data_IF_300639192579
#
_entry.id   IF_300639192579
#
_cell.length_a   1.000
_cell.length_b   1.000
_cell.length_c   1.000
_cell.angle_alpha   90.00
_cell.angle_beta   90.00
_cell.angle_gamma   90.00
#
_symmetry.space_group_name_H-M   'P 1'
#
loop_
_entity.id
_entity.type
_entity.pdbx_description
1 polymer ?
#
# COMPACT_ATOMS: atom_id res chain seq x y z
N UNK A 1 -4.84 -4.45 -22.40
CA UNK A 1 -5.53 -4.93 -22.93
C UNK A 1 -6.81 -5.61 -21.78
N UNK A 2 -7.81 -4.92 -21.61
CA UNK A 2 -8.75 -5.15 -20.53
C UNK A 2 -9.67 -6.12 -20.53
N UNK A 3 -9.56 -7.43 -20.25
CA UNK A 3 -10.86 -8.43 -19.79
C UNK A 3 -11.50 -7.93 -19.29
N UNK A 4 -13.32 -7.83 -19.16
CA UNK A 4 -14.15 -7.40 -18.71
C UNK A 4 -14.35 -9.07 -17.66
N UNK A 5 -13.73 -9.31 -16.56
CA UNK A 5 -14.20 -10.27 -15.78
C UNK A 5 -15.94 -10.54 -15.58
N UNK A 6 -16.92 -11.06 -15.55
CA UNK A 6 -18.24 -10.71 -15.03
C UNK A 6 -18.14 -10.78 -13.52
N UNK A 7 -18.85 -9.49 -12.96
CA UNK A 7 -19.46 -9.86 -11.37
C UNK A 7 -20.33 -10.44 -11.21
N UNK A 8 -19.90 -11.59 -11.12
CA UNK A 8 -20.93 -12.69 -9.89
C UNK A 8 -20.94 -12.47 -8.40
N UNK A 9 -21.96 -12.01 -7.66
CA UNK A 9 -21.74 -12.42 -6.16
C UNK A 9 -21.20 -13.89 -5.63
N UNK A 10 -20.59 -13.60 -4.99
CA UNK A 10 -19.85 -14.63 -4.39
C UNK A 10 -18.29 -15.01 -4.31
N UNK A 11 -17.72 -14.22 -4.45
CA UNK A 11 -16.42 -14.10 -4.25
C UNK A 11 -15.79 -13.52 -2.69
N UNK A 12 -16.09 -13.82 -2.02
CA UNK A 12 -15.90 -13.24 -0.65
C UNK A 12 -14.74 -14.09 0.12
N UNK A 13 -13.79 -15.09 -0.49
CA UNK A 13 -13.08 -16.34 -0.12
C UNK A 13 -11.18 -15.31 0.05
N UNK A 14 -11.17 -14.33 -0.39
CA UNK A 14 -9.83 -13.86 0.22
C UNK A 14 -9.95 -12.64 1.37
N UNK A 15 -11.03 -12.45 1.84
CA UNK A 15 -11.81 -11.22 3.23
C UNK A 15 -10.61 -11.75 4.19
N UNK A 16 -10.12 -13.00 4.57
CA UNK A 16 -9.26 -13.47 5.65
C UNK A 16 -7.77 -12.45 5.79
N UNK A 17 -7.60 -11.52 5.15
CA UNK A 17 -6.42 -10.89 4.79
C UNK A 17 -6.35 -9.56 6.21
N UNK A 18 -6.58 -10.56 7.43
CA UNK A 18 -6.28 -9.51 9.10
C UNK A 18 -7.91 -8.41 9.06
N UNK A 19 -8.46 -8.67 9.94
CA UNK A 19 -9.90 -8.38 9.90
C UNK A 19 -9.83 -6.74 10.12
N UNK A 20 -9.06 -6.43 11.41
CA UNK A 20 -7.97 -5.22 11.94
C UNK A 20 -7.79 -4.44 11.09
N UNK A 21 -7.40 -4.31 9.77
CA UNK A 21 -7.07 -3.96 8.93
C UNK A 21 -7.53 -2.73 8.21
N UNK A 22 -8.53 -2.75 8.36
CA UNK A 22 -9.78 -2.38 7.69
C UNK A 22 -10.57 -0.92 8.57
N UNK A 23 -10.03 -1.11 10.01
CA UNK A 23 -10.06 -0.08 11.22
C UNK A 23 -9.26 0.59 11.30
N UNK A 24 -7.83 -0.25 11.55
CA UNK A 24 -6.56 0.43 11.80
C UNK A 24 -5.92 1.03 10.54
N UNK A 25 -5.70 1.03 9.53
CA UNK A 25 -5.21 1.97 8.62
C UNK A 25 -5.79 2.60 8.15
N UNK A 26 -6.96 2.86 8.34
CA UNK A 26 -8.12 4.30 8.11
C UNK A 26 -7.67 5.29 8.98
N UNK A 27 -7.89 4.87 10.36
CA UNK A 27 -7.59 5.88 11.35
C UNK A 27 -6.34 6.22 11.46
N UNK A 28 -4.93 5.66 11.22
CA UNK A 28 -3.89 6.04 11.31
C UNK A 28 -3.90 7.35 10.41
N UNK A 29 -4.31 7.20 8.68
CA UNK A 29 -4.67 8.16 7.36
C UNK A 29 -5.28 9.47 8.46
N UNK A 30 -6.68 8.98 8.83
CA UNK A 30 -7.57 10.73 9.48
C UNK A 30 -6.60 11.08 10.62
N UNK A 31 -5.80 10.64 11.04
CA UNK A 31 -5.03 10.84 12.20
C UNK A 31 -3.95 12.54 12.00
N UNK A 32 -4.15 13.27 12.63
CA UNK A 32 -3.60 14.48 12.12
C UNK A 32 -2.10 14.84 12.42
N UNK A 33 -2.11 13.84 13.96
CA UNK A 33 -0.05 13.68 14.35
C UNK A 33 0.51 12.68 13.23
N UNK A 34 -0.07 12.37 12.34
CA UNK A 34 0.48 11.50 11.41
C UNK A 34 0.67 12.30 10.20
N UNK A 35 1.70 13.26 9.79
CA UNK A 35 1.53 13.50 8.01
C UNK A 35 1.80 12.27 7.00
N UNK A 36 0.87 11.66 6.87
CA UNK A 36 0.96 10.48 6.48
C UNK A 36 -0.52 10.26 5.63
N UNK A 37 -0.81 9.88 4.47
CA UNK A 37 -1.77 9.41 3.64
C UNK A 37 -1.48 7.90 3.05
N UNK A 38 -3.20 7.36 3.20
CA UNK A 38 -3.39 6.04 2.85
C UNK A 38 -3.85 6.11 1.35
N UNK A 39 -2.51 6.53 0.25
CA UNK A 39 -2.86 6.38 -1.53
C UNK A 39 -3.83 4.93 -1.96
N UNK A 40 -2.97 3.62 -1.52
CA UNK A 40 -4.17 2.73 -1.44
C UNK A 40 -3.90 1.66 -0.33
N UNK A 41 -4.58 0.39 -0.47
CA UNK A 41 -4.67 -0.53 -0.33
C UNK A 41 -5.50 -1.47 -0.76
N UNK A 42 -4.72 -2.67 -1.34
CA UNK A 42 -5.26 -3.73 -2.07
C UNK A 42 -4.62 -4.92 -2.23
N UNK A 43 -5.62 -6.46 -2.10
CA UNK A 43 -5.00 -7.92 -2.29
C UNK A 43 -4.64 -8.03 -3.97
N UNK A 44 -3.27 -9.13 -4.20
CA UNK A 44 -3.58 -9.41 -5.34
C UNK A 44 -3.70 -10.53 -5.57
N UNK A 45 -4.87 -10.55 -6.70
CA UNK A 45 -5.23 -11.76 -7.64
C UNK A 45 -4.96 -12.71 -8.26
N UNK A 46 -4.11 -11.56 -9.13
CA UNK A 46 -2.99 -12.38 -10.26
C UNK A 46 -1.92 -11.96 -9.90
N UNK A 47 -1.34 -13.32 -9.96
CA UNK A 47 0.22 -13.39 -9.72
C UNK A 47 0.76 -13.99 -8.22
N UNK A 48 1.60 -13.43 -7.60
CA UNK A 48 1.56 -13.37 -5.92
C UNK A 48 0.35 -13.52 -5.26
N UNK A 49 -0.81 -14.65 -5.28
CA UNK A 49 -1.85 -14.61 -4.22
C UNK A 49 -1.20 -14.41 -2.86
N UNK A 50 -2.48 -14.01 -1.97
CA UNK A 50 -2.34 -14.06 -0.70
C UNK A 50 -1.20 -12.58 0.03
N UNK A 51 -0.77 -11.70 -1.27
CA UNK A 51 -0.13 -10.99 -1.18
C UNK A 51 -1.11 -9.43 -1.02
N UNK A 52 -0.90 -8.84 0.32
CA UNK A 52 -1.29 -7.37 0.30
C UNK A 52 -0.43 -6.08 -0.03
N UNK A 53 -0.70 -4.97 -0.87
CA UNK A 53 0.03 -4.07 -1.28
C UNK A 53 -0.69 -2.84 -0.37
N UNK A 54 0.49 -2.04 0.38
CA UNK A 54 -0.64 -0.72 0.56
C UNK A 54 0.93 0.29 0.53
N UNK A 55 -0.21 1.60 -0.01
CA UNK A 55 0.73 2.85 -0.48
C UNK A 55 0.89 3.75 0.29
N UNK A 56 1.82 4.19 1.12
CA UNK A 56 1.90 4.91 2.02
C UNK A 56 2.56 6.70 1.43
N UNK A 57 1.51 7.51 1.39
CA UNK A 57 2.82 8.88 1.02
C UNK A 57 3.01 9.54 2.33
N UNK A 58 3.80 10.18 2.41
CA UNK A 58 4.44 11.12 3.65
C UNK A 58 4.86 12.57 3.43
N UNK A 59 4.24 13.40 3.74
CA UNK A 59 4.35 14.95 3.19
C UNK A 59 5.22 15.20 4.47
N UNK A 60 6.11 16.03 4.17
CA UNK A 60 7.63 16.70 4.42
C UNK A 60 9.03 15.51 4.81
N UNK A 61 8.80 14.75 3.74
CA UNK A 61 9.93 13.77 2.97
C UNK A 61 10.53 12.71 4.49
N UNK A 62 11.81 12.70 4.40
CA UNK A 62 12.51 11.82 5.13
C UNK A 62 12.40 11.82 6.78
N UNK A 63 12.30 13.62 7.13
CA UNK A 63 12.01 13.69 8.73
C UNK A 63 10.97 13.34 9.01
N UNK A 64 9.82 13.74 8.34
CA UNK A 64 8.16 13.55 8.66
C UNK A 64 7.99 12.14 8.77
N UNK A 65 8.50 10.92 7.53
CA UNK A 65 8.59 9.74 7.86
C UNK A 65 9.16 9.11 9.10
N UNK A 66 10.33 9.71 9.57
CA UNK A 66 11.07 9.01 10.77
C UNK A 66 10.46 9.24 11.94
N UNK A 67 9.73 11.11 12.12
CA UNK A 67 8.77 10.69 13.38
C UNK A 67 7.19 10.47 13.24
N UNK A 68 6.75 9.82 11.77
CA UNK A 68 5.62 9.23 11.88
C UNK A 68 5.96 7.92 12.42
N UNK A 69 7.16 7.23 11.89
CA UNK A 69 7.54 5.49 12.44
C UNK A 69 8.00 5.55 14.17
N UNK A 70 8.19 6.26 14.36
CA UNK A 70 8.55 6.81 15.91
C UNK A 70 7.60 6.76 16.66
N UNK A 71 6.63 8.06 16.42
CA UNK A 71 4.84 7.99 17.28
C UNK A 71 4.38 6.44 17.03
N UNK A 72 4.92 6.15 15.67
CA UNK A 72 3.54 5.00 15.20
C UNK A 72 4.36 3.60 16.53
N UNK A 73 5.73 3.58 16.93
CA UNK A 73 6.59 3.00 17.87
C UNK A 73 5.82 2.70 19.51
N UNK A 74 5.13 4.21 19.53
CA UNK A 74 4.21 4.28 20.60
C UNK A 74 2.98 4.04 21.07
N UNK A 75 2.17 3.59 19.91
CA UNK A 75 0.88 3.79 19.41
C UNK A 75 0.42 1.97 19.74
N UNK A 76 0.31 2.10 20.76
CA UNK A 76 -0.41 0.48 21.56
C UNK A 76 -1.37 -0.25 20.44
N UNK A 77 -2.40 0.23 20.20
CA UNK A 77 -3.36 0.01 19.03
C UNK A 77 -2.92 -0.85 17.78
N UNK A 78 -1.65 0.41 17.33
CA UNK A 78 -0.80 -0.10 16.28
C UNK A 78 -0.16 -1.09 16.16
N UNK A 79 0.73 -1.62 17.58
CA UNK A 79 1.40 -2.22 18.21
C UNK A 79 0.48 -3.45 18.22
N UNK A 80 -0.46 -3.82 19.03
CA UNK A 80 -1.25 -4.88 18.71
C UNK A 80 -1.89 -5.32 18.08
N UNK A 81 -2.25 -4.45 16.92
CA UNK A 81 -2.28 -4.99 15.61
C UNK A 81 -1.37 -5.10 14.92
N UNK A 82 -0.28 -5.12 14.98
CA UNK A 82 0.91 -5.71 14.28
C UNK A 82 1.10 -6.67 14.81
N UNK A 83 1.40 -6.72 16.29
CA UNK A 83 1.25 -8.10 16.81
C UNK A 83 0.17 -9.54 16.02
N UNK A 84 -0.64 -9.29 15.81
CA UNK A 84 -1.90 -10.07 15.71
C UNK A 84 -1.77 -10.12 14.09
N UNK A 85 -1.56 -9.13 13.48
CA UNK A 85 -0.32 -9.28 11.94
C UNK A 85 0.11 -10.60 11.14
N UNK A 86 1.23 -9.99 12.39
CA UNK A 86 2.55 -11.03 12.50
C UNK A 86 2.59 -12.40 12.35
N UNK A 87 1.28 -13.13 12.95
CA UNK A 87 1.05 -14.15 13.25
C UNK A 87 0.11 -14.87 11.73
N UNK A 88 -0.06 -14.16 10.74
CA UNK A 88 -0.32 -14.41 9.14
C UNK A 88 0.67 -13.99 8.54
N UNK A 89 2.00 -13.67 8.71
CA UNK A 89 2.39 -12.90 7.76
C UNK A 89 4.17 -14.12 7.49
N UNK A 90 4.07 -14.75 6.61
CA UNK A 90 5.15 -15.33 5.80
C UNK A 90 6.01 -14.40 5.84
N UNK A 91 6.03 -13.25 4.85
CA UNK A 91 7.11 -12.59 4.49
C UNK A 91 6.54 -10.65 4.49
N UNK A 92 7.49 -9.87 4.73
CA UNK A 92 7.29 -8.64 4.64
C UNK A 92 8.11 -7.69 4.28
N UNK A 93 8.07 -6.90 3.10
CA UNK A 93 8.62 -5.81 2.39
C UNK A 93 8.22 -4.56 2.52
N UNK A 94 9.23 -3.37 2.97
CA UNK A 94 8.91 -2.01 2.53
C UNK A 94 10.02 -1.72 1.53
N UNK A 95 9.29 -0.81 0.90
CA UNK A 95 10.45 -0.12 -0.12
C UNK A 95 10.08 1.25 -0.18
N UNK A 96 10.94 2.85 0.29
CA UNK A 96 10.79 3.52 -0.23
C UNK A 96 11.29 4.08 -1.16
N UNK A 97 10.22 4.98 -2.33
CA UNK A 97 10.08 5.29 -3.42
C UNK A 97 9.64 7.12 -3.63
N UNK A 98 10.22 7.14 -4.37
CA UNK A 98 10.44 8.99 -5.07
C UNK A 98 9.78 8.81 -6.13
N UNK A 99 8.76 9.81 -6.08
CA UNK A 99 7.46 9.96 -6.98
C UNK A 99 8.27 10.65 -7.99
N UNK A 100 7.97 10.04 -9.50
CA UNK A 100 8.26 10.46 -10.88
C UNK A 100 8.14 11.70 -11.21
N UNK A 101 8.39 12.65 -11.46
CA UNK A 101 7.24 14.07 -12.14
C UNK A 101 6.79 13.84 -13.26
N UNK A 102 7.33 12.79 -14.21
CA UNK A 102 6.37 12.54 -15.50
C UNK A 102 4.88 11.94 -14.81
N UNK A 103 4.53 11.30 -13.95
CA UNK A 103 3.53 10.74 -13.75
C UNK A 103 2.55 11.87 -13.08
N UNK A 104 1.15 11.76 -13.06
CA UNK A 104 0.29 13.00 -13.02
C UNK A 104 0.01 12.05 -10.88
N UNK A 105 -0.29 12.70 -10.27
CA UNK A 105 -0.54 12.71 -8.78
C UNK A 105 -1.64 11.19 -8.84
N UNK A 106 -1.44 10.13 -7.75
CA UNK A 106 -2.45 9.08 -7.63
C UNK A 106 -3.67 9.45 -6.67
N UNK A 107 -4.58 9.79 -7.61
CA UNK A 107 -5.78 9.62 -7.08
C UNK A 107 -6.89 8.90 -7.05
N UNK A 108 -7.19 8.57 -5.78
CA UNK A 108 -8.29 7.42 -5.63
C UNK A 108 -9.46 7.44 -6.56
N UNK A 109 -10.47 5.98 -7.28
CA UNK A 109 -11.15 6.30 -8.31
C UNK A 109 -12.26 5.21 -7.32
N UNK A 110 -13.39 6.25 -7.50
CA UNK A 110 -14.50 5.21 -7.10
C UNK A 110 -14.96 4.13 -7.84
N UNK A 111 -15.49 2.80 -6.57
CA UNK A 111 -16.29 1.66 -7.16
C UNK A 111 -14.87 0.94 -7.27
N UNK A 112 -15.22 -0.43 -7.31
CA UNK A 112 -14.77 -1.73 -7.60
C UNK A 112 -13.43 -1.65 -8.87
N UNK A 113 -12.61 -0.73 -8.22
CA UNK A 113 -11.36 -0.89 -10.06
C UNK A 113 -10.46 -1.97 -9.16
N UNK A 114 -10.07 -2.72 -11.01
CA UNK A 114 -8.60 -3.75 -10.73
C UNK A 114 -7.31 -2.56 -10.84
N UNK A 115 -6.34 -2.80 -10.51
CA UNK A 115 -5.27 -2.20 -10.36
C UNK A 115 -4.60 -2.92 -11.22
N UNK A 116 -3.17 -2.08 -12.31
CA UNK A 116 -1.79 -3.69 -12.23
C UNK A 116 -1.16 -2.45 -11.68
N UNK A 117 -0.29 -3.52 -10.99
CA UNK A 117 1.25 -2.95 -10.11
C UNK A 117 2.49 -3.53 -11.07
N UNK A 118 3.15 -2.22 -11.47
CA UNK A 118 4.19 -2.95 -13.10
C UNK A 118 5.40 -2.20 -12.01
N UNK A 119 6.32 -2.87 -11.79
CA UNK A 119 7.73 -2.71 -11.64
C UNK A 119 8.75 -2.97 -13.06
N UNK A 120 9.25 -1.69 -13.21
CA UNK A 120 10.42 -1.41 -14.35
C UNK A 120 11.83 -1.36 -13.82
N UNK A 121 12.50 -1.86 -14.42
CA UNK A 121 13.90 -1.53 -14.26
C UNK A 121 14.44 -0.54 -15.11
N UNK A 122 14.75 1.23 -14.72
CA UNK A 122 15.12 1.95 -15.43
C UNK A 122 16.60 1.99 -15.53
N UNK A 123 17.24 2.13 -17.07
CA UNK A 123 18.73 2.01 -17.10
C UNK A 123 18.96 3.73 -17.61
N UNK A 124 19.29 4.57 -16.61
CA UNK A 124 19.88 5.66 -17.10
C UNK A 124 21.18 5.64 -17.72
N UNK A 125 21.47 6.72 -18.09
CA UNK A 125 23.19 6.33 -18.94
C UNK A 125 24.15 6.34 -17.47
N UNK A 126 24.33 5.63 -17.17
CA UNK A 126 25.25 5.18 -16.20
C UNK A 126 24.52 4.75 -14.76
N UNK A 127 23.75 5.04 -14.77
CA UNK A 127 22.96 4.28 -12.97
C UNK A 127 21.71 3.49 -13.22
N UNK A 128 21.99 2.42 -12.66
CA UNK A 128 20.63 1.36 -12.30
C UNK A 128 19.26 1.86 -11.51
N UNK A 129 18.79 1.96 -11.92
CA UNK A 129 17.32 2.41 -10.86
C UNK A 129 16.07 1.15 -11.04
N UNK A 130 15.84 1.30 -10.00
CA UNK A 130 14.19 0.41 -10.22
C UNK A 130 12.98 1.49 -9.78
N UNK A 131 11.80 1.56 -10.74
CA UNK A 131 10.92 2.12 -10.76
C UNK A 131 9.67 1.33 -10.56
N UNK A 132 8.75 1.82 -9.97
CA UNK A 132 7.22 1.42 -9.78
C UNK A 132 6.30 2.23 -10.31
N UNK A 133 5.57 1.60 -10.81
CA UNK A 133 4.30 2.74 -11.87
C UNK A 133 3.12 1.64 -10.98
N UNK A 134 2.16 2.27 -10.00
CA UNK A 134 0.74 1.88 -10.28
C UNK A 134 0.26 2.71 -11.31
N UNK A 135 -0.59 1.86 -11.97
CA UNK A 135 -1.69 2.22 -13.04
C UNK A 135 -2.72 2.50 -12.27
N UNK A 136 -3.36 3.46 -11.86
CA UNK A 136 -4.74 3.71 -11.36
C UNK A 136 -5.35 3.73 -13.10
#
# INVERSE_FOLDING_TARGET
MISKVPSNREDVSCVSVCPRREEVLPKLHSDADYPCDLVGNWNTWYGEQDQAVHLWRFSGGYPALMDCMNKLKQNKEYLDFRKERSRMLLSRRNQLLLEFSFWNEPLPRQGPNIYELRTYKLKARGLSGGAKGFFF
#
